data_IF_657870829756
#
_entry.id   IF_657870829756
#
_cell.length_a   1.000
_cell.length_b   1.000
_cell.length_c   1.000
_cell.angle_alpha   90.00
_cell.angle_beta   90.00
_cell.angle_gamma   90.00
#
_symmetry.space_group_name_H-M   'P 1'
#
loop_
_entity.id
_entity.type
_entity.pdbx_description
1 polymer ?
#
# COMPACT_ATOMS: atom_id res chain seq x y z
N UNK A 1 8.22 10.46 -11.80
CA UNK A 1 7.95 9.99 -10.74
C UNK A 1 7.15 9.96 -9.40
N UNK A 2 6.78 9.31 -9.06
CA UNK A 2 5.69 9.60 -8.30
C UNK A 2 6.53 9.09 -6.34
N UNK A 3 6.30 9.79 -5.36
CA UNK A 3 6.89 9.22 -4.29
C UNK A 3 5.51 9.37 -2.98
N UNK A 4 5.26 7.73 -2.53
CA UNK A 4 4.39 7.73 -1.60
C UNK A 4 5.01 6.60 -0.82
N UNK A 5 4.55 7.10 0.82
CA UNK A 5 4.50 6.84 1.98
C UNK A 5 3.67 5.18 1.98
N UNK A 6 4.04 3.92 2.30
CA UNK A 6 3.89 2.86 2.58
C UNK A 6 3.75 2.35 4.41
N UNK A 7 2.52 2.32 5.04
CA UNK A 7 2.21 2.11 5.96
C UNK A 7 2.18 0.85 6.66
N UNK A 8 3.01 0.00 7.04
CA UNK A 8 3.14 -1.12 7.65
C UNK A 8 2.48 -1.68 8.90
N UNK A 9 1.26 -2.41 8.64
CA UNK A 9 0.59 -3.55 9.99
C UNK A 9 0.86 -4.81 10.26
N UNK A 10 0.81 -5.48 11.32
CA UNK A 10 1.11 -6.91 11.44
C UNK A 10 2.01 -7.02 10.99
N UNK A 11 2.01 -8.45 10.32
CA UNK A 11 3.28 -9.23 9.91
C UNK A 11 4.42 -8.43 8.69
N UNK A 12 4.09 -7.36 8.15
CA UNK A 12 4.67 -6.79 7.73
C UNK A 12 5.33 -5.93 8.40
N UNK A 13 5.23 -4.95 10.05
CA UNK A 13 6.08 -4.67 10.60
C UNK A 13 7.27 -5.64 11.14
N UNK A 14 6.47 -7.45 11.48
CA UNK A 14 7.73 -7.74 12.01
C UNK A 14 8.66 -8.33 10.94
N UNK A 15 8.11 -8.49 9.22
CA UNK A 15 9.12 -8.48 8.17
C UNK A 15 10.24 -7.80 8.11
N UNK A 16 9.78 -6.19 8.17
CA UNK A 16 10.45 -4.94 7.76
C UNK A 16 11.38 -4.46 8.67
N UNK A 17 10.67 -4.95 9.94
CA UNK A 17 11.31 -3.82 11.49
C UNK A 17 10.68 -2.60 11.45
N UNK A 18 9.83 -2.12 10.26
CA UNK A 18 9.43 -0.50 10.03
C UNK A 18 7.56 -0.22 10.55
N UNK A 19 7.41 0.83 10.58
CA UNK A 19 6.27 1.34 10.52
C UNK A 19 5.42 1.83 9.23
N UNK A 20 6.71 2.07 8.89
CA UNK A 20 6.79 3.14 7.24
C UNK A 20 7.87 3.22 7.07
N UNK A 21 7.61 3.29 5.19
CA UNK A 21 8.37 3.42 4.42
C UNK A 21 8.10 4.21 2.89
N UNK A 22 9.31 4.70 2.27
CA UNK A 22 8.69 5.84 1.72
C UNK A 22 9.62 4.65 0.15
N UNK A 23 8.67 5.14 -0.73
CA UNK A 23 8.70 4.81 -2.17
C UNK A 23 8.15 5.26 -3.03
N UNK A 24 9.22 5.41 -4.27
CA UNK A 24 9.37 5.68 -5.44
C UNK A 24 8.91 4.90 -6.69
N UNK A 25 7.96 5.52 -7.13
CA UNK A 25 7.30 4.49 -8.50
C UNK A 25 7.73 5.75 -9.85
N UNK A 26 6.97 5.30 -11.14
CA UNK A 26 6.47 5.34 -12.29
C UNK A 26 5.15 6.37 -11.97
N UNK A 27 5.11 7.70 -12.58
CA UNK A 27 4.17 8.36 -12.83
C UNK A 27 2.49 7.53 -12.77
N UNK A 28 2.63 6.50 -13.41
CA UNK A 28 1.38 5.08 -13.67
C UNK A 28 1.96 3.96 -12.80
N UNK A 29 2.08 4.08 -11.90
CA UNK A 29 2.67 2.75 -11.57
C UNK A 29 0.91 2.27 -10.52
N UNK A 30 0.89 1.16 -10.49
CA UNK A 30 -0.68 0.38 -9.44
C UNK A 30 -0.05 -0.27 -8.24
N UNK A 31 -1.22 -0.78 -7.44
CA UNK A 31 -1.03 -1.38 -6.09
C UNK A 31 -0.20 -2.71 -6.71
N UNK A 32 -0.47 -3.23 -7.70
CA UNK A 32 0.35 -4.53 -7.77
C UNK A 32 1.96 -3.82 -8.44
N UNK A 33 2.20 -3.13 -9.46
CA UNK A 33 3.78 -2.58 -9.15
C UNK A 33 4.99 -2.14 -8.00
N UNK A 34 3.57 -1.64 -7.09
CA UNK A 34 3.82 -1.36 -5.65
C UNK A 34 4.23 -3.02 -4.97
N UNK A 35 3.47 -3.55 -4.89
CA UNK A 35 3.60 -4.94 -4.24
C UNK A 35 4.59 -5.49 -5.29
N UNK A 36 5.28 -5.69 -6.35
CA UNK A 36 6.03 -5.97 -6.85
C UNK A 36 7.48 -5.60 -6.63
N UNK A 37 7.58 -3.94 -6.48
CA UNK A 37 8.87 -3.35 -5.48
C UNK A 37 8.94 -3.44 -3.98
N UNK A 38 7.99 -4.11 -3.86
CA UNK A 38 8.03 -4.42 -2.13
C UNK A 38 8.52 -5.78 -1.62
N UNK A 39 8.14 -6.92 -2.88
CA UNK A 39 8.54 -8.22 -2.69
C UNK A 39 10.02 -8.26 -3.46
N UNK A 40 11.25 -7.10 -4.25
CA UNK A 40 11.94 -7.21 -4.45
C UNK A 40 12.94 -6.79 -3.48
N UNK A 41 12.08 -5.61 -2.83
CA UNK A 41 12.75 -5.37 -1.05
C UNK A 41 12.75 -6.41 0.00
N UNK A 42 11.76 -7.24 -0.12
CA UNK A 42 11.67 -8.16 1.07
C UNK A 42 11.28 -9.73 0.72
N UNK A 43 12.10 -10.21 -0.16
CA UNK A 43 11.56 -11.53 -0.77
C UNK A 43 11.12 -12.50 -0.15
N UNK A 44 11.84 -12.64 1.40
CA UNK A 44 11.44 -13.89 2.61
C UNK A 44 9.73 -13.15 2.75
N UNK A 45 9.34 -12.02 2.23
CA UNK A 45 7.44 -11.68 2.59
C UNK A 45 6.50 -12.34 1.42
N UNK A 46 7.12 -12.41 0.47
CA UNK A 46 6.31 -12.66 -0.74
C UNK A 46 5.07 -13.15 -0.88
N UNK A 47 4.93 -14.38 -0.34
CA UNK A 47 3.46 -14.88 0.25
C UNK A 47 2.34 -13.77 0.72
N UNK A 48 2.78 -13.09 2.12
CA UNK A 48 2.61 -12.06 2.37
C UNK A 48 1.96 -11.30 1.85
N UNK A 49 2.99 -10.30 0.95
CA UNK A 49 2.85 -9.70 0.25
C UNK A 49 1.53 -9.29 -0.96
N UNK A 50 1.62 -11.03 -1.44
CA UNK A 50 0.71 -10.96 -2.45
C UNK A 50 -0.79 -11.11 -1.94
N UNK A 51 -0.88 -11.87 -0.56
CA UNK A 51 -2.39 -12.06 0.14
C UNK A 51 -2.82 -10.80 0.39
N UNK A 52 -1.90 -9.63 0.68
CA UNK A 52 -2.26 -8.47 1.36
C UNK A 52 -3.69 -7.95 1.05
N UNK A 53 -4.30 -6.98 1.42
CA UNK A 53 -5.31 -6.05 0.83
C UNK A 53 -4.62 -4.83 1.44
N UNK A 54 -4.81 -3.85 0.30
CA UNK A 54 -4.32 -2.50 -0.13
C UNK A 54 -5.28 -1.38 0.08
N UNK A 55 -4.48 -0.18 0.81
CA UNK A 55 -5.48 0.79 1.08
C UNK A 55 -5.13 2.24 0.44
N UNK A 56 -5.86 2.92 -0.22
CA UNK A 56 -5.13 4.55 -0.69
C UNK A 56 -5.89 4.99 0.08
N UNK A 57 -5.26 6.31 0.69
CA UNK A 57 -5.71 7.13 1.20
C UNK A 57 -7.07 6.79 2.20
N UNK A 58 -7.23 5.18 3.04
CA UNK A 58 -7.94 4.87 3.88
C UNK A 58 -9.18 4.00 2.89
N UNK A 59 -9.13 4.11 1.66
CA UNK A 59 -10.27 3.58 0.84
C UNK A 59 -9.74 2.24 0.18
N UNK A 60 -10.05 0.67 0.34
CA UNK A 60 -9.73 -0.31 -0.31
C UNK A 60 -9.63 -0.29 -1.91
N UNK A 61 -8.61 -0.46 -2.32
CA UNK A 61 -8.26 -0.74 -3.36
C UNK A 61 -7.57 -1.80 -4.08
N UNK A 62 -8.04 -2.38 -4.85
CA UNK A 62 -7.64 -3.42 -6.18
C UNK A 62 -6.56 -3.49 -6.46
N UNK A 63 -6.07 -4.21 -7.09
CA UNK A 63 -4.32 -4.38 -7.44
C UNK A 63 -4.02 -3.40 -8.92
N UNK A 64 -5.06 -3.43 -9.44
CA UNK A 64 -5.32 -2.69 -10.91
C UNK A 64 -4.91 -1.29 -10.58
N UNK A 65 -5.74 -0.69 -9.54
CA UNK A 65 -5.65 1.11 -8.63
C UNK A 65 -4.22 1.67 -8.72
N UNK A 66 -5.00 2.51 -9.56
CA UNK A 66 -3.51 3.50 -9.97
C UNK A 66 -2.93 4.42 -8.94
N UNK A 67 -1.86 4.61 -8.06
CA UNK A 67 -1.07 5.40 -7.09
C UNK A 67 -1.44 6.58 -8.01
N UNK A 68 -1.90 7.14 -8.22
CA UNK A 68 -1.92 8.94 -8.88
C UNK A 68 -2.00 9.57 -7.61
N UNK A 69 -1.43 10.61 -7.75
CA UNK A 69 -0.44 11.90 -7.29
C UNK A 69 -1.89 12.58 -6.50
N UNK A 70 -3.13 12.31 -7.33
CA UNK A 70 -3.98 13.92 -7.33
C UNK A 70 -5.24 12.73 -6.18
N UNK A 71 -5.83 13.78 -5.15
CA UNK A 71 -6.96 12.97 -4.53
C UNK A 71 -7.78 12.72 -4.83
N UNK A 72 -7.91 11.23 -4.82
CA UNK A 72 -8.96 10.19 -4.66
C UNK A 72 -10.69 10.37 -4.24
N UNK A 73 -11.26 10.78 -5.05
CA UNK A 73 -13.09 10.96 -4.66
C UNK A 73 -13.14 10.18 -3.61
N UNK A 74 -13.51 11.29 -2.04
CA UNK A 74 -13.95 10.13 -0.81
C UNK A 74 -15.25 9.35 -1.07
N UNK A 75 -15.22 8.52 -1.17
CA UNK A 75 -16.59 7.66 -0.99
C UNK A 75 -16.72 7.02 0.39
N UNK A 76 -17.34 7.39 1.36
CA UNK A 76 -17.56 6.87 2.73
C UNK A 76 -18.60 5.90 2.42
N UNK A 77 -18.63 4.70 3.19
CA UNK A 77 -19.39 3.54 3.44
C UNK A 77 -19.12 3.06 5.02
N UNK A 78 -20.46 2.84 5.85
CA UNK A 78 -20.02 3.44 7.16
C UNK A 78 -19.50 1.94 8.10
N UNK A 79 -19.49 0.42 7.12
CA UNK A 79 -20.22 -0.52 7.86
C UNK A 79 -18.78 -1.70 7.48
N UNK A 80 -17.38 -1.74 8.15
CA UNK A 80 -16.70 -2.35 8.08
C UNK A 80 -15.66 -2.88 8.94
N UNK A 81 -15.17 -3.18 10.22
CA UNK A 81 -13.81 -3.77 10.82
C UNK A 81 -13.55 -5.44 10.88
N UNK A 82 -12.38 -5.34 10.99
CA UNK A 82 -10.56 -5.19 10.84
C UNK A 82 -10.50 -6.28 10.36
N UNK A 83 -9.62 -6.59 9.37
CA UNK A 83 -8.43 -7.56 9.33
C UNK A 83 -7.42 -7.15 8.43
N UNK A 84 -5.70 -7.32 8.69
CA UNK A 84 -4.84 -6.61 8.33
C UNK A 84 -4.46 -5.63 7.03
N UNK A 85 -4.68 -4.50 7.60
CA UNK A 85 -4.46 -3.56 6.05
C UNK A 85 -3.00 -2.90 6.03
N UNK A 86 -2.79 -2.53 5.20
CA UNK A 86 -1.72 -1.50 5.20
C UNK A 86 -2.24 -0.55 4.11
N UNK A 87 -1.78 0.86 5.09
CA UNK A 87 -2.45 2.30 5.00
C UNK A 87 -1.55 2.37 4.06
N UNK A 88 -1.53 3.61 2.41
CA UNK A 88 -0.82 4.46 1.85
C UNK A 88 -1.54 5.66 2.64
N UNK A 89 -0.32 6.76 3.01
CA UNK A 89 -0.60 7.95 3.30
C UNK A 89 0.55 9.15 2.84
N UNK A 90 0.04 9.47 1.86
CA UNK A 90 0.78 10.62 0.98
C UNK A 90 0.86 11.69 2.42
N UNK A 91 2.44 12.45 2.13
CA UNK A 91 2.96 13.43 2.59
C UNK A 91 2.39 14.60 1.99
N UNK A 92 1.85 15.63 1.90
CA UNK A 92 1.54 16.76 1.13
C UNK A 92 3.00 17.93 1.40
#
# INVERSE_FOLDING_TARGET
MIRINVLFFAAMRTLTGKKSEEVELPDAACISGLKDELIARYPDGELIIKSMLASINQVFADAEAELSSEPSPKFYDEKRTPHNYCHYRKRI
#
